data_IF_007591135135
#
_entry.id   IF_007591135135
#
_cell.length_a   1.000
_cell.length_b   1.000
_cell.length_c   1.000
_cell.angle_alpha   90.00
_cell.angle_beta   90.00
_cell.angle_gamma   90.00
#
_symmetry.space_group_name_H-M   'P 1'
#
loop_
_entity.id
_entity.type
_entity.pdbx_description
1 polymer ?
#
# COMPACT_ATOMS: atom_id res chain seq x y z
N UNK A 1 -9.98 -21.68 1.82
CA UNK A 1 -9.84 -20.86 2.62
C UNK A 1 -11.15 -20.97 4.15
N UNK A 2 -10.22 -20.05 4.78
CA UNK A 2 -10.85 -20.22 6.01
C UNK A 2 -11.14 -18.71 6.65
N UNK A 3 -11.65 -18.40 7.46
CA UNK A 3 -12.12 -17.00 7.90
C UNK A 3 -10.69 -15.81 8.40
N UNK A 4 -9.74 -16.99 8.57
CA UNK A 4 -8.52 -15.88 8.84
C UNK A 4 -7.79 -15.33 7.37
N UNK A 5 -7.48 -16.71 6.68
CA UNK A 5 -6.76 -16.44 5.46
C UNK A 5 -7.73 -15.28 4.30
N UNK A 6 -9.05 -15.32 4.90
CA UNK A 6 -10.20 -14.17 3.85
C UNK A 6 -9.64 -13.00 4.46
N UNK A 7 -9.87 -13.03 6.17
CA UNK A 7 -9.54 -11.40 6.23
C UNK A 7 -8.02 -10.96 5.77
N UNK A 8 -7.16 -11.74 5.98
CA UNK A 8 -5.72 -11.07 5.23
C UNK A 8 -5.83 -11.00 3.98
N UNK A 9 -6.29 -11.39 3.14
CA UNK A 9 -6.59 -11.45 1.96
C UNK A 9 -7.25 -10.20 1.59
N UNK A 10 -8.35 -9.88 2.82
CA UNK A 10 -9.26 -8.13 2.08
C UNK A 10 -8.43 -7.62 2.64
N UNK A 11 -7.59 -7.67 4.13
CA UNK A 11 -6.81 -6.61 4.42
C UNK A 11 -5.56 -6.08 3.31
N UNK A 12 -5.17 -7.30 2.28
CA UNK A 12 -3.91 -7.30 1.76
C UNK A 12 -4.41 -6.24 0.49
N UNK A 13 -5.94 -6.25 0.04
CA UNK A 13 -6.20 -6.09 -0.99
C UNK A 13 -6.94 -4.30 -0.79
N UNK A 14 -7.25 -3.99 0.62
CA UNK A 14 -7.60 -2.57 0.59
C UNK A 14 -6.31 -1.88 1.13
N UNK A 15 -4.90 -2.55 1.53
CA UNK A 15 -4.13 -1.75 1.62
C UNK A 15 -3.41 -1.73 0.29
N UNK A 16 -3.57 -2.32 -0.40
CA UNK A 16 -3.47 -1.76 -2.63
C UNK A 16 -4.51 -0.91 -2.64
N UNK A 17 -5.60 -0.94 -2.88
CA UNK A 17 -6.31 -0.14 -3.40
C UNK A 17 -6.36 1.41 -2.87
N UNK A 18 -6.17 1.36 -1.54
CA UNK A 18 -5.78 2.42 -0.95
C UNK A 18 -4.64 3.58 -1.14
N UNK A 19 -3.42 2.69 -1.39
CA UNK A 19 -2.37 3.03 -2.03
C UNK A 19 -2.53 3.67 -3.34
N UNK A 20 -3.15 2.57 -4.09
CA UNK A 20 -3.35 3.37 -5.61
C UNK A 20 -4.25 4.42 -5.67
N UNK A 21 -5.05 4.76 -5.11
CA UNK A 21 -5.90 5.75 -4.63
C UNK A 21 -5.50 7.04 -3.76
N UNK A 22 -3.94 7.08 -4.06
CA UNK A 22 -3.29 8.25 -3.04
C UNK A 22 -3.86 8.46 -1.54
N UNK A 23 -4.89 7.27 -0.99
CA UNK A 23 -5.17 7.40 0.19
C UNK A 23 -4.43 7.24 1.34
N UNK A 24 -3.40 6.24 1.05
CA UNK A 24 -2.11 5.60 2.09
C UNK A 24 -1.16 6.27 1.30
N UNK A 25 0.44 6.43 2.49
CA UNK A 25 1.69 6.39 1.68
C UNK A 25 1.90 4.91 1.80
N UNK A 26 3.12 4.28 0.69
CA UNK A 26 3.62 3.16 0.52
C UNK A 26 4.18 2.50 2.53
N UNK A 27 4.58 3.31 3.08
CA UNK A 27 5.22 3.13 4.39
C UNK A 27 3.72 2.93 5.58
N UNK A 28 2.94 3.38 5.74
CA UNK A 28 1.75 3.19 6.37
C UNK A 28 0.68 1.71 6.07
N UNK A 29 0.63 1.98 4.07
CA UNK A 29 0.50 0.38 4.22
C UNK A 29 1.45 -0.72 4.46
N UNK A 30 2.30 -0.78 4.37
CA UNK A 30 3.19 -1.75 4.89
C UNK A 30 3.09 -2.08 6.08
N UNK A 31 2.97 -1.12 6.36
CA UNK A 31 3.13 -1.32 7.88
C UNK A 31 2.14 -1.82 8.51
N UNK A 32 0.78 -1.60 7.79
CA UNK A 32 -0.76 -2.08 8.03
C UNK A 32 -0.90 -3.43 7.87
N UNK A 33 0.34 -4.17 6.61
CA UNK A 33 0.68 -5.65 6.78
C UNK A 33 1.46 -6.22 7.37
N UNK A 34 2.31 -5.14 7.97
CA UNK A 34 3.37 -5.49 9.04
C UNK A 34 4.68 -6.32 7.56
N UNK A 35 4.79 -5.45 6.98
CA UNK A 35 5.78 -6.36 6.18
C UNK A 35 6.53 -4.75 5.80
N UNK A 36 8.14 -5.06 5.12
CA UNK A 36 9.16 -3.97 4.47
C UNK A 36 7.95 -3.17 3.58
N UNK A 37 8.52 -1.51 3.62
CA UNK A 37 7.81 -0.91 2.30
C UNK A 37 8.49 -2.02 1.28
N UNK A 38 9.51 -2.18 0.43
CA UNK A 38 10.15 -2.39 -0.83
C UNK A 38 9.46 -3.74 -1.37
N UNK A 39 8.86 -4.42 0.19
CA UNK A 39 8.45 -5.44 -0.08
C UNK A 39 6.77 -5.13 -0.83
N UNK A 40 6.21 -4.28 0.40
CA UNK A 40 5.01 -3.41 0.00
C UNK A 40 4.78 -2.72 -1.62
N UNK A 41 6.12 -2.13 -2.22
CA UNK A 41 6.09 -1.37 -3.28
C UNK A 41 5.82 -2.54 -4.50
N UNK A 42 6.94 -3.87 -4.25
CA UNK A 42 7.11 -5.00 -5.48
C UNK A 42 4.89 -5.30 -5.26
N UNK A 43 4.85 -6.06 -4.42
CA UNK A 43 3.61 -6.35 -4.05
C UNK A 43 2.41 -5.58 -5.19
N UNK A 44 2.40 -3.88 -4.24
CA UNK A 44 1.61 -3.26 -5.18
C UNK A 44 1.60 -2.90 -6.59
N UNK A 45 2.76 -3.03 -7.37
CA UNK A 45 2.98 -2.93 -8.54
C UNK A 45 2.86 -4.61 -9.60
N UNK A 46 2.95 -5.45 -8.57
CA UNK A 46 2.24 -6.80 -9.07
C UNK A 46 1.18 -6.89 -9.39
N UNK A 47 0.06 -5.87 -8.36
CA UNK A 47 -1.29 -5.96 -8.54
C UNK A 47 -1.81 -4.77 -9.41
N UNK A 48 -0.43 -4.23 -10.36
CA UNK A 48 -1.22 -2.87 -11.14
C UNK A 48 -1.00 -1.77 -10.71
N UNK A 49 -0.68 -1.64 -9.47
CA UNK A 49 -0.70 -0.09 -9.18
C UNK A 49 0.51 0.33 -10.12
N UNK A 50 0.46 1.71 -10.38
CA UNK A 50 1.31 2.53 -10.89
C UNK A 50 1.92 3.33 -9.76
N UNK A 51 3.10 4.27 -10.28
CA UNK A 51 3.84 5.10 -9.18
C UNK A 51 2.42 6.24 -9.22
N UNK A 52 2.24 7.00 -8.07
CA UNK A 52 1.53 8.04 -7.94
C UNK A 52 1.90 8.93 -8.98
N UNK A 53 1.51 10.05 -8.90
CA UNK A 53 2.02 11.10 -10.05
C UNK A 53 3.50 11.72 -9.78
N UNK A 54 4.28 12.32 -10.39
CA UNK A 54 4.95 13.29 -9.61
C UNK A 54 4.76 14.74 -9.61
N UNK A 55 4.05 14.40 -8.18
CA UNK A 55 3.57 15.73 -7.75
C UNK A 55 3.87 16.27 -6.79
N UNK A 56 3.56 17.32 -6.00
CA UNK A 56 4.11 18.13 -4.32
C UNK A 56 2.97 17.05 -3.73
N UNK A 57 2.14 16.59 -3.62
CA UNK A 57 0.74 15.65 -2.76
C UNK A 57 1.32 14.61 -2.72
N UNK A 58 1.98 13.65 -3.55
CA UNK A 58 2.36 13.04 -3.70
C UNK A 58 3.41 12.74 -2.88
N UNK A 59 4.34 13.75 -3.26
CA UNK A 59 5.74 13.92 -2.09
C UNK A 59 5.24 13.71 -0.62
N UNK A 60 4.92 14.71 -0.53
CA UNK A 60 4.31 15.22 0.87
C UNK A 60 3.32 13.78 1.55
N UNK A 61 2.37 13.12 0.87
CA UNK A 61 1.70 12.02 1.55
C UNK A 61 3.00 10.70 1.69
N UNK A 62 4.16 10.34 0.83
CA UNK A 62 4.93 9.69 0.85
C UNK A 62 5.91 9.72 1.92
N UNK A 63 6.16 11.02 2.41
CA UNK A 63 7.37 11.67 3.24
C UNK A 63 6.55 12.08 4.85
N UNK A 64 5.41 11.93 5.01
CA UNK A 64 4.48 11.95 5.79
C UNK A 64 5.45 11.60 7.12
N UNK A 65 5.22 10.42 7.53
CA UNK A 65 5.70 9.57 8.67
C UNK A 65 7.28 9.25 8.31
N UNK A 66 8.24 9.86 7.82
CA UNK A 66 9.24 9.60 7.63
C UNK A 66 10.40 10.80 8.60
#
# INVERSE_FOLDING_TARGET
>A
MNAESFADYLKKQAAINLFHEGKLSSGTAAAWLGIGRLAFLRLAFEAGATLLEDTTDDLTRETALL
#
